data_IF_968049759860
#
_entry.id   IF_968049759860
#
_cell.length_a   1.000
_cell.length_b   1.000
_cell.length_c   1.000
_cell.angle_alpha   90.00
_cell.angle_beta   90.00
_cell.angle_gamma   90.00
#
_symmetry.space_group_name_H-M   'P 1'
#
loop_
_entity.id
_entity.type
_entity.pdbx_description
1 polymer ?
#
# COMPACT_ATOMS: atom_id res chain seq x y z
N UNK A 1 -11.91 -11.12 -24.91
CA UNK A 1 -11.71 -11.80 -23.82
C UNK A 1 -11.13 -10.30 -23.24
N UNK A 2 -11.88 -10.10 -22.22
CA UNK A 2 -11.20 -8.63 -21.62
C UNK A 2 -10.17 -8.95 -20.18
N UNK A 3 -8.75 -7.90 -20.78
CA UNK A 3 -7.55 -7.99 -19.36
C UNK A 3 -8.31 -7.77 -17.99
N UNK A 4 -8.18 -8.60 -17.62
CA UNK A 4 -8.13 -8.31 -15.65
C UNK A 4 -7.58 -7.45 -15.52
N UNK A 5 -7.24 -6.51 -14.55
CA UNK A 5 -6.15 -5.49 -14.28
C UNK A 5 -6.29 -4.89 -12.62
N UNK A 6 -5.62 -5.39 -12.18
CA UNK A 6 -4.91 -4.85 -10.64
C UNK A 6 -4.20 -3.84 -9.75
N UNK A 7 -5.10 -2.91 -8.99
CA UNK A 7 -3.91 -1.42 -8.74
C UNK A 7 -2.75 -2.30 -7.65
N UNK A 8 -1.47 -2.50 -7.73
CA UNK A 8 -0.67 -2.35 -6.64
C UNK A 8 0.61 -1.34 -6.44
N UNK A 9 0.41 -0.83 -5.90
CA UNK A 9 1.53 -0.10 -5.39
C UNK A 9 2.73 -0.28 -3.97
N UNK A 10 4.40 -0.39 -4.10
CA UNK A 10 5.05 -1.38 -3.44
C UNK A 10 5.46 0.42 -2.28
N UNK A 11 5.52 0.57 -1.01
CA UNK A 11 6.71 1.21 -0.29
C UNK A 11 7.69 0.68 0.52
N UNK A 12 8.21 1.05 0.73
CA UNK A 12 9.40 0.46 1.47
C UNK A 12 9.85 1.84 2.46
N UNK A 13 9.89 1.45 3.75
CA UNK A 13 10.29 2.35 5.09
C UNK A 13 11.83 2.04 5.71
N UNK A 14 12.38 2.70 5.59
CA UNK A 14 13.65 2.61 5.70
C UNK A 14 14.56 3.53 6.76
N UNK A 15 15.13 3.25 7.65
CA UNK A 15 15.98 3.77 8.44
C UNK A 15 16.11 5.41 8.53
N UNK A 16 15.82 6.34 9.42
CA UNK A 16 15.88 7.73 9.43
C UNK A 16 14.07 8.34 7.98
N UNK A 17 13.93 7.78 7.44
CA UNK A 17 12.36 7.97 7.15
C UNK A 17 11.42 8.09 8.04
N UNK A 18 10.06 8.87 7.39
CA UNK A 18 8.64 8.95 7.73
C UNK A 18 7.99 7.61 7.37
N UNK A 19 6.92 7.71 7.81
CA UNK A 19 5.82 6.53 7.56
C UNK A 19 5.97 6.94 5.63
N UNK A 20 6.15 5.87 4.90
CA UNK A 20 5.41 6.20 3.67
C UNK A 20 4.11 6.07 3.35
N UNK A 21 3.34 5.67 4.13
CA UNK A 21 2.05 5.29 4.40
C UNK A 21 1.02 6.24 3.46
N UNK A 22 1.26 7.70 3.64
CA UNK A 22 0.40 8.72 3.20
C UNK A 22 0.61 9.33 1.59
N UNK A 23 2.16 8.55 1.69
CA UNK A 23 2.69 8.99 0.23
C UNK A 23 2.08 8.20 -0.60
N UNK A 24 2.29 6.44 0.48
CA UNK A 24 1.46 5.54 -1.05
C UNK A 24 -0.08 5.51 -1.15
N UNK A 25 -0.79 5.56 0.08
CA UNK A 25 -1.82 6.35 -0.35
C UNK A 25 -2.44 7.28 -1.52
N UNK A 26 -1.65 8.37 -1.64
CA UNK A 26 -2.08 9.18 -2.31
C UNK A 26 -1.61 9.06 -4.05
N UNK A 27 -0.33 8.25 -4.06
CA UNK A 27 0.26 7.29 -4.98
C UNK A 27 -0.64 6.58 -5.45
N UNK A 28 -1.23 5.52 -4.66
CA UNK A 28 -2.10 4.26 -5.54
C UNK A 28 -3.41 5.00 -5.94
N UNK A 29 -3.99 5.84 -5.29
CA UNK A 29 -5.30 6.37 -5.19
C UNK A 29 -5.32 7.18 -7.09
N UNK A 30 -4.41 7.74 -7.20
CA UNK A 30 -4.12 8.77 -8.32
C UNK A 30 -3.68 7.67 -9.59
N UNK A 31 -2.70 6.41 -9.43
CA UNK A 31 -2.79 5.19 -9.63
C UNK A 31 -4.31 4.39 -9.99
N UNK A 32 -4.84 4.37 -9.98
CA UNK A 32 -6.69 3.75 -9.50
C UNK A 32 -7.21 4.55 -10.58
N UNK A 33 -7.71 6.13 -10.17
CA UNK A 33 -8.07 7.01 -10.85
C UNK A 33 -7.50 6.95 -12.46
N UNK A 34 -6.55 6.94 -12.99
CA UNK A 34 -5.72 6.60 -14.33
C UNK A 34 -6.29 5.45 -14.52
N UNK A 35 -6.34 4.22 -14.42
CA UNK A 35 -6.89 3.07 -14.70
C UNK A 35 -8.61 2.90 -14.48
N UNK A 36 -9.11 3.42 -14.10
CA UNK A 36 -10.55 3.19 -14.03
C UNK A 36 -10.83 2.29 -12.86
N UNK A 37 -9.63 2.21 -12.29
CA UNK A 37 -9.69 0.85 -11.00
C UNK A 37 -10.94 1.80 -9.47
N UNK A 38 -11.21 0.54 -8.89
CA UNK A 38 -12.39 1.44 -7.66
C UNK A 38 -11.07 0.98 -6.35
N UNK A 39 -10.75 -0.42 -6.57
CA UNK A 39 -9.30 -0.79 -5.67
C UNK A 39 -8.42 -0.75 -5.92
N UNK A 40 -7.33 -0.86 -4.95
CA UNK A 40 -5.99 -1.61 -4.43
C UNK A 40 -5.81 -2.24 -3.79
N UNK A 41 -3.93 -2.67 -4.12
CA UNK A 41 -3.66 -2.56 -2.98
C UNK A 41 -2.10 -2.42 -2.81
N UNK A 42 -1.89 -1.57 -1.35
CA UNK A 42 -0.70 -1.23 -1.04
C UNK A 42 0.04 -1.89 0.06
N UNK A 43 1.21 -2.41 -0.38
CA UNK A 43 2.46 -3.08 0.03
C UNK A 43 3.47 -2.43 1.16
N UNK A 44 3.49 -1.85 1.95
CA UNK A 44 4.49 -1.34 2.98
C UNK A 44 5.24 -2.44 3.61
N UNK A 45 6.19 -2.34 3.24
CA UNK A 45 7.67 -3.19 3.41
C UNK A 45 8.32 -2.13 5.12
N UNK A 46 8.21 -2.55 6.04
CA UNK A 46 8.90 -2.36 7.46
C UNK A 46 10.90 -2.81 6.86
N UNK A 47 11.47 -2.24 6.43
CA UNK A 47 12.72 -2.60 6.47
C UNK A 47 13.83 -1.67 7.75
N UNK A 48 13.15 -1.12 8.60
CA UNK A 48 13.92 -0.85 9.86
C UNK A 48 14.71 -1.40 10.14
N UNK A 49 16.08 -0.81 10.84
CA UNK A 49 16.67 -1.82 11.39
C UNK A 49 16.15 -2.72 12.74
N UNK A 50 15.27 -1.73 13.59
CA UNK A 50 14.26 -1.83 14.71
C UNK A 50 13.04 -2.55 14.34
N UNK A 51 12.40 -2.81 13.60
CA UNK A 51 11.60 -3.59 13.18
C UNK A 51 11.62 -4.82 13.52
N UNK A 52 10.39 -5.21 14.16
CA UNK A 52 10.22 -6.73 14.70
C UNK A 52 10.38 -7.56 13.99
N UNK A 53 10.34 -9.18 14.41
CA UNK A 53 10.40 -10.09 13.14
C UNK A 53 9.19 -9.78 12.32
N UNK A 54 9.36 -10.38 11.62
CA UNK A 54 8.63 -10.67 10.06
C UNK A 54 6.94 -10.72 10.89
N UNK A 55 6.44 -11.98 11.42
CA UNK A 55 5.65 -12.91 11.64
C UNK A 55 4.88 -11.94 13.29
N UNK A 56 5.46 -10.98 13.95
CA UNK A 56 5.04 -9.72 15.14
C UNK A 56 4.36 -8.82 14.17
N UNK A 57 4.65 -8.48 13.09
CA UNK A 57 4.71 -7.18 12.34
C UNK A 57 3.61 -6.85 11.16
N UNK A 58 3.63 -8.12 10.58
CA UNK A 58 2.79 -8.57 9.46
C UNK A 58 1.22 -7.95 10.21
N UNK A 59 0.48 -7.32 9.17
CA UNK A 59 -1.02 -6.70 9.14
C UNK A 59 -1.87 -6.22 7.93
N UNK A 60 -2.83 -6.46 8.18
CA UNK A 60 -3.75 -6.43 6.89
C UNK A 60 -5.01 -5.73 7.40
N UNK A 61 -5.19 -4.81 6.64
CA UNK A 61 -6.54 -4.03 6.92
C UNK A 61 -7.24 -3.51 5.63
N UNK A 62 -7.99 -2.59 5.24
CA UNK A 62 -8.86 -2.40 4.46
C UNK A 62 -9.65 -1.11 5.09
N UNK A 63 -8.98 -0.31 3.83
CA UNK A 63 -9.63 1.41 4.33
C UNK A 63 -9.85 1.59 2.68
N UNK A 64 -10.50 2.92 2.97
CA UNK A 64 -10.69 4.05 2.03
C UNK A 64 -10.06 5.38 2.33
N UNK A 65 -9.74 5.59 0.56
CA UNK A 65 -8.95 6.89 0.63
C UNK A 65 -9.45 7.23 -0.55
N UNK A 66 -9.33 8.58 -1.24
CA UNK A 66 -10.05 8.84 -2.10
C UNK A 66 -11.04 8.31 -2.85
N UNK A 67 -11.83 7.80 -1.78
CA UNK A 67 -13.39 6.90 -2.62
C UNK A 67 -12.77 6.36 -3.13
N UNK A 68 -11.33 5.44 -2.80
CA UNK A 68 -11.14 4.26 -3.69
C UNK A 68 -10.60 3.25 -2.19
N UNK A 69 -11.39 1.77 -2.90
CA UNK A 69 -11.09 1.02 -1.39
C UNK A 69 -9.72 0.31 -2.01
N UNK A 70 -9.06 0.36 -0.33
CA UNK A 70 -7.11 -0.22 -0.46
C UNK A 70 -7.11 -1.15 0.61
N UNK A 71 -6.73 -2.47 0.34
CA UNK A 71 -6.48 -3.40 0.72
C UNK A 71 -4.82 -3.21 1.12
N UNK A 72 -4.15 -2.66 2.63
CA UNK A 72 -3.22 -2.24 3.21
C UNK A 72 -2.47 -3.83 3.91
N UNK A 73 -1.19 -3.63 3.41
CA UNK A 73 -0.68 -4.82 4.19
C UNK A 73 0.50 -4.17 4.40
N UNK A 74 1.22 -4.70 5.97
CA UNK A 74 2.13 -3.92 6.40
C UNK A 74 2.93 -5.05 6.47
N UNK A 75 4.30 -5.31 6.45
CA UNK A 75 5.52 -6.04 5.92
C UNK A 75 6.78 -5.70 6.53
#
# INVERSE_FOLDING_TARGET
>A
QGAERWGLERKVWRDGQHDPLPKGLAQLAAYLDRLGLTTGTLLLFDARSAAAPLPERVSREALEHGGRRITLLRL
#
